data_IF_808534069907
#
_entry.id   IF_808534069907
#
_cell.length_a   1.000
_cell.length_b   1.000
_cell.length_c   1.000
_cell.angle_alpha   90.00
_cell.angle_beta   90.00
_cell.angle_gamma   90.00
#
_symmetry.space_group_name_H-M   'P 1'
#
loop_
_entity.id
_entity.type
_entity.pdbx_description
1 polymer ?
#
# COMPACT_ATOMS: atom_id res chain seq x y z
N UNK A 1 2.34 10.31 -24.83
CA UNK A 1 2.63 8.57 -25.15
C UNK A 1 3.89 8.54 -25.22
N UNK A 2 4.41 7.70 -24.54
CA UNK A 2 5.61 7.25 -24.21
C UNK A 2 5.95 6.11 -25.71
N UNK A 3 7.90 6.82 -26.06
CA UNK A 3 8.10 6.54 -27.46
C UNK A 3 8.79 5.28 -27.55
N UNK A 4 7.70 4.00 -26.49
CA UNK A 4 8.23 2.47 -26.26
C UNK A 4 6.93 1.64 -26.75
N UNK A 5 5.73 2.32 -27.56
CA UNK A 5 4.83 1.02 -27.91
C UNK A 5 4.73 0.75 -28.85
N UNK A 6 5.87 0.08 -29.74
CA UNK A 6 6.32 -0.12 -31.03
C UNK A 6 7.42 -0.81 -30.94
N UNK A 7 8.32 -1.82 -30.72
CA UNK A 7 8.74 -2.66 -30.89
C UNK A 7 8.97 -3.72 -30.52
N UNK A 8 8.51 -4.71 -31.24
CA UNK A 8 8.35 -5.80 -31.36
C UNK A 8 9.74 -6.90 -31.04
N UNK A 9 9.51 -7.94 -30.05
CA UNK A 9 10.65 -9.18 -29.38
C UNK A 9 11.50 -8.74 -28.88
N UNK A 10 11.82 -8.04 -27.89
CA UNK A 10 12.59 -8.72 -27.26
C UNK A 10 11.89 -9.59 -25.95
N UNK A 11 12.31 -11.01 -26.25
CA UNK A 11 12.18 -12.22 -25.48
C UNK A 11 12.78 -11.70 -24.13
N UNK A 12 12.02 -10.99 -22.89
CA UNK A 12 12.40 -10.76 -21.57
C UNK A 12 11.96 -11.96 -21.00
N UNK A 13 12.55 -12.47 -20.60
CA UNK A 13 11.76 -14.06 -19.50
C UNK A 13 11.62 -13.16 -18.23
N UNK A 14 10.28 -12.91 -18.28
CA UNK A 14 9.10 -11.99 -17.56
C UNK A 14 8.66 -13.56 -16.42
N UNK A 15 8.76 -13.70 -15.19
CA UNK A 15 8.34 -14.51 -14.53
C UNK A 15 6.62 -14.65 -14.53
N UNK A 16 6.16 -13.25 -15.15
CA UNK A 16 4.67 -13.07 -15.31
C UNK A 16 4.60 -13.73 -16.50
N UNK A 17 4.90 -14.25 -17.61
CA UNK A 17 4.76 -15.50 -18.66
C UNK A 17 4.41 -16.57 -17.83
N UNK A 18 5.45 -16.80 -17.15
CA UNK A 18 4.84 -18.27 -16.24
C UNK A 18 3.42 -18.18 -15.32
N UNK A 19 3.39 -17.43 -14.71
CA UNK A 19 2.29 -17.55 -14.04
C UNK A 19 0.92 -17.17 -14.52
N UNK A 20 0.90 -16.19 -15.46
CA UNK A 20 0.11 -16.32 -16.40
C UNK A 20 -0.46 -17.77 -16.97
N UNK A 21 0.05 -18.73 -17.30
CA UNK A 21 0.03 -19.79 -18.15
C UNK A 21 -0.39 -20.60 -16.88
N UNK A 22 -0.01 -20.75 -15.91
CA UNK A 22 -0.91 -21.41 -14.53
C UNK A 22 -2.34 -20.83 -14.09
N UNK A 23 -2.41 -19.52 -14.40
CA UNK A 23 -3.98 -19.35 -14.54
C UNK A 23 -4.64 -19.51 -14.98
N UNK A 24 -4.61 -20.00 -16.34
CA UNK A 24 -5.37 -20.53 -17.64
C UNK A 24 -5.73 -21.38 -17.34
N UNK A 25 -5.33 -22.52 -16.58
CA UNK A 25 -6.51 -23.94 -15.95
C UNK A 25 -7.62 -23.86 -14.77
N UNK A 26 -7.89 -22.64 -14.07
CA UNK A 26 -8.74 -22.25 -13.45
C UNK A 26 -10.31 -22.25 -13.92
N UNK A 27 -11.23 -21.97 -13.80
CA UNK A 27 -12.51 -22.01 -14.44
C UNK A 27 -12.82 -20.36 -14.41
N UNK A 28 -12.88 -19.63 -14.95
CA UNK A 28 -12.96 -18.66 -15.87
C UNK A 28 -14.24 -17.91 -14.86
N UNK A 29 -14.34 -16.87 -14.11
CA UNK A 29 -15.05 -16.18 -13.10
C UNK A 29 -16.05 -15.60 -14.11
N UNK A 30 -17.19 -16.05 -14.44
CA UNK A 30 -17.62 -15.53 -15.59
C UNK A 30 -19.01 -14.50 -14.72
N UNK A 31 -18.55 -13.17 -14.63
CA UNK A 31 -19.47 -11.47 -14.71
C UNK A 31 -18.47 -10.74 -14.28
N UNK A 32 -18.60 -9.57 -15.18
CA UNK A 32 -18.25 -7.98 -15.29
C UNK A 32 -18.46 -7.28 -13.77
N UNK A 33 -17.49 -6.24 -13.28
CA UNK A 33 -18.27 -5.63 -12.78
C UNK A 33 -19.54 -5.94 -11.58
N UNK A 34 -19.16 -6.41 -10.57
CA UNK A 34 -20.11 -6.63 -9.47
C UNK A 34 -20.56 -5.41 -8.96
N UNK A 35 -22.14 -4.92 -8.76
CA UNK A 35 -22.79 -3.93 -8.35
C UNK A 35 -22.30 -4.02 -6.90
N UNK A 36 -22.16 -2.76 -6.55
CA UNK A 36 -21.33 -2.25 -5.02
C UNK A 36 -23.03 -2.75 -4.00
N UNK A 37 -22.77 -3.86 -3.96
CA UNK A 37 -24.09 -4.01 -3.03
C UNK A 37 -22.97 -3.95 -1.29
N UNK A 38 -23.91 -3.19 -0.54
CA UNK A 38 -23.41 -3.20 1.21
C UNK A 38 -22.72 -4.56 1.59
N UNK A 39 -22.09 -5.33 1.66
CA UNK A 39 -21.93 -6.11 1.94
C UNK A 39 -21.23 -6.10 3.59
N UNK A 40 -22.50 -6.43 4.49
CA UNK A 40 -22.63 -6.60 5.46
C UNK A 40 -21.30 -7.07 6.11
N UNK A 41 -20.57 -6.20 7.44
CA UNK A 41 -19.12 -6.68 7.62
C UNK A 41 -18.94 -7.91 8.79
N UNK A 42 -18.84 -8.84 7.86
CA UNK A 42 -18.72 -10.09 7.99
C UNK A 42 -17.03 -10.06 8.78
N UNK A 43 -17.23 -9.90 10.47
CA UNK A 43 -16.09 -10.13 10.69
C UNK A 43 -15.82 -11.72 10.67
N UNK A 44 -15.09 -11.85 9.46
CA UNK A 44 -13.96 -13.63 9.83
C UNK A 44 -13.25 -13.70 10.81
N UNK A 45 -13.23 -14.59 11.22
CA UNK A 45 -12.26 -14.69 12.95
C UNK A 45 -11.09 -14.81 12.21
N UNK A 46 -10.96 -15.78 10.41
CA UNK A 46 -9.81 -15.86 10.13
C UNK A 46 -9.56 -15.56 8.86
N UNK A 47 -8.74 -14.58 8.14
CA UNK A 47 -8.62 -14.46 6.57
C UNK A 47 -8.36 -15.79 6.36
N UNK A 48 -8.89 -16.48 4.87
CA UNK A 48 -8.27 -17.25 4.21
C UNK A 48 -6.48 -16.54 4.19
N UNK A 49 -5.47 -17.79 4.21
CA UNK A 49 -4.29 -17.34 3.69
C UNK A 49 -3.89 -17.18 2.51
N UNK A 50 -3.10 -16.58 2.25
CA UNK A 50 -2.99 -16.17 0.87
C UNK A 50 -2.45 -17.71 -0.01
N UNK A 51 -2.33 -17.41 -1.78
CA UNK A 51 -2.23 -18.74 -1.94
C UNK A 51 -0.96 -18.31 -2.87
N UNK A 52 0.46 -18.67 -2.59
CA UNK A 52 1.55 -18.32 -3.22
C UNK A 52 1.86 -19.27 -4.27
N UNK A 53 1.40 -18.80 -5.39
CA UNK A 53 1.75 -18.75 -6.65
C UNK A 53 3.50 -19.30 -7.48
N UNK A 54 3.78 -18.41 -6.46
CA UNK A 54 5.59 -18.16 -7.23
C UNK A 54 6.87 -17.79 -6.52
N UNK A 55 7.54 -18.18 -6.14
CA UNK A 55 8.59 -17.91 -5.10
C UNK A 55 9.86 -17.69 -6.08
N UNK A 56 10.74 -16.71 -5.37
CA UNK A 56 11.85 -17.27 -5.79
C UNK A 56 12.96 -17.79 -5.20
N UNK A 57 14.04 -18.48 -5.59
CA UNK A 57 15.04 -19.83 -5.10
C UNK A 57 16.06 -18.68 -4.20
N UNK A 58 16.35 -17.75 -3.73
CA UNK A 58 17.91 -17.61 -3.72
C UNK A 58 17.27 -16.44 -2.57
N UNK A 59 17.01 -16.72 -1.75
CA UNK A 59 16.22 -16.04 -0.28
C UNK A 59 16.54 -16.48 0.98
N UNK A 60 16.97 -15.29 2.11
CA UNK A 60 17.71 -15.37 3.59
C UNK A 60 16.14 -16.68 3.89
N UNK A 61 16.84 -17.54 5.03
CA UNK A 61 15.60 -18.30 5.16
C UNK A 61 14.39 -17.87 6.16
N UNK A 62 14.54 -16.67 7.03
CA UNK A 62 13.67 -16.44 7.55
C UNK A 62 13.53 -14.53 7.91
N UNK A 63 12.38 -14.31 7.39
CA UNK A 63 11.75 -12.72 7.57
C UNK A 63 10.61 -12.52 7.87
N UNK A 64 9.67 -13.46 8.41
CA UNK A 64 8.40 -13.09 9.07
C UNK A 64 8.21 -13.91 10.26
N UNK A 65 7.51 -12.79 11.22
CA UNK A 65 6.89 -14.08 12.24
C UNK A 65 5.89 -14.75 12.05
N UNK A 66 6.07 -16.14 12.65
CA UNK A 66 4.80 -17.49 12.50
C UNK A 66 3.80 -17.28 12.05
N UNK A 67 2.75 -15.62 12.39
CA UNK A 67 1.33 -15.67 12.30
C UNK A 67 1.18 -14.73 11.19
N UNK A 68 1.99 -13.83 10.97
CA UNK A 68 2.07 -13.14 9.59
C UNK A 68 2.72 -14.37 8.09
N UNK A 69 3.51 -15.10 8.69
CA UNK A 69 3.92 -15.94 7.57
C UNK A 69 2.80 -17.05 7.21
N UNK A 70 1.94 -17.26 8.08
CA UNK A 70 0.73 -18.62 8.14
C UNK A 70 -0.14 -17.82 7.19
N UNK A 71 -0.47 -16.09 6.92
CA UNK A 71 -1.78 -15.05 6.88
C UNK A 71 -0.42 -15.26 5.26
N UNK A 72 0.52 -14.79 5.10
CA UNK A 72 1.23 -14.36 3.65
C UNK A 72 1.59 -16.16 2.89
N UNK A 73 1.51 -16.93 3.40
CA UNK A 73 1.95 -18.32 2.70
C UNK A 73 2.91 -17.94 2.84
N UNK A 74 3.81 -18.01 3.23
CA UNK A 74 5.27 -18.20 3.18
C UNK A 74 6.43 -17.21 3.96
N UNK A 75 7.66 -16.97 3.34
CA UNK A 75 8.10 -15.68 3.84
C UNK A 75 8.50 -14.78 3.00
N UNK A 76 8.40 -13.61 2.94
CA UNK A 76 8.94 -12.36 2.79
C UNK A 76 9.96 -11.31 3.11
N UNK A 77 10.50 -11.07 2.08
CA UNK A 77 12.10 -10.20 2.19
C UNK A 77 12.02 -9.46 1.03
N UNK A 78 12.47 -7.81 1.79
CA UNK A 78 12.71 -6.89 1.28
C UNK A 78 14.00 -6.40 1.55
N UNK A 79 14.67 -5.85 0.65
CA UNK A 79 16.43 -5.43 0.90
C UNK A 79 16.15 -4.12 1.17
N UNK A 80 17.15 -4.24 1.97
CA UNK A 80 17.65 -2.84 2.79
C UNK A 80 17.90 -1.23 1.65
N UNK A 81 17.63 -0.04 2.10
CA UNK A 81 18.03 0.74 0.91
C UNK A 81 16.94 0.68 -0.20
N UNK A 82 15.95 0.17 -0.72
CA UNK A 82 14.82 -0.44 -1.45
C UNK A 82 13.52 0.81 -1.46
N UNK A 83 13.03 1.24 -2.31
CA UNK A 83 11.66 1.51 -2.93
C UNK A 83 10.90 0.66 -3.01
N UNK A 84 9.44 -0.07 -3.04
CA UNK A 84 8.44 -0.51 -3.59
C UNK A 84 7.29 0.14 -3.27
N UNK A 85 6.41 0.15 -4.53
CA UNK A 85 5.10 0.24 -4.78
C UNK A 85 4.12 -0.73 -4.21
N UNK A 86 2.88 -0.47 -3.89
CA UNK A 86 1.77 -1.12 -3.70
C UNK A 86 0.83 -0.81 -4.03
N UNK A 87 0.12 -0.87 -5.13
CA UNK A 87 -1.58 -0.69 -5.95
C UNK A 87 -2.27 -1.62 -6.04
N UNK A 88 -3.52 -1.53 -5.96
CA UNK A 88 -4.64 -2.69 -6.61
C UNK A 88 -5.24 -1.99 -7.81
N UNK A 89 -5.75 -2.85 -9.13
CA UNK A 89 -6.43 -2.59 -10.22
C UNK A 89 -7.20 -3.64 -10.26
N UNK A 90 -8.27 -3.29 -11.09
CA UNK A 90 -8.99 -3.59 -11.56
C UNK A 90 -8.24 -4.77 -13.05
N UNK A 91 -9.16 -6.21 -13.34
CA UNK A 91 -8.67 -6.82 -14.33
C UNK A 91 -8.16 -6.38 -15.56
N UNK A 92 -8.79 -5.25 -15.69
CA UNK A 92 -9.09 -4.20 -17.06
C UNK A 92 -7.90 -3.10 -16.97
N UNK A 93 -7.19 -2.77 -15.73
CA UNK A 93 -6.07 -2.10 -15.57
C UNK A 93 -6.31 -0.74 -14.87
N UNK A 94 -7.60 -0.49 -14.33
CA UNK A 94 -7.92 0.96 -14.03
C UNK A 94 -7.45 0.86 -12.26
N UNK A 95 -6.74 1.82 -11.88
CA UNK A 95 -6.45 1.92 -10.91
C UNK A 95 -6.46 3.08 -9.84
N UNK A 96 -7.36 3.75 -10.54
CA UNK A 96 -8.20 5.23 -10.01
C UNK A 96 -9.46 5.51 -10.52
N UNK A 97 -10.12 6.17 -9.42
CA UNK A 97 -11.68 6.16 -10.35
C UNK A 97 -12.01 8.23 -10.38
N UNK A 98 -12.57 8.35 -11.18
CA UNK A 98 -12.85 9.88 -11.34
C UNK A 98 -12.88 10.61 -10.98
N UNK A 99 -12.60 12.09 -10.33
CA UNK A 99 -12.76 13.03 -9.17
C UNK A 99 -11.83 13.13 -8.49
N UNK A 100 -11.09 11.60 -7.79
CA UNK A 100 -9.99 11.85 -7.14
C UNK A 100 -10.42 12.48 -5.23
N UNK A 101 -11.99 12.45 -5.38
CA UNK A 101 -12.50 12.56 -4.08
C UNK A 101 -12.92 11.53 -3.55
N UNK A 102 -12.87 10.11 -3.56
CA UNK A 102 -12.90 8.78 -3.08
C UNK A 102 -11.63 8.14 -3.25
N UNK A 103 -11.80 7.19 -2.06
CA UNK A 103 -10.52 6.20 -1.51
C UNK A 103 -10.77 5.12 -2.96
N UNK A 104 -9.94 5.43 -3.94
CA UNK A 104 -9.73 4.32 -5.01
C UNK A 104 -9.60 3.05 -5.10
N UNK A 105 -8.27 3.01 -4.18
CA UNK A 105 -8.30 1.78 -3.46
C UNK A 105 -9.05 0.61 -3.30
N UNK A 106 -9.70 1.66 -1.85
CA UNK A 106 -11.06 0.54 -1.61
C UNK A 106 -12.42 0.17 -2.27
N UNK A 107 -12.33 1.21 -3.22
CA UNK A 107 -13.72 0.52 -4.18
C UNK A 107 -13.22 -0.19 -4.60
N UNK A 108 -11.94 -0.15 -5.81
CA UNK A 108 -11.06 -1.71 -6.29
C UNK A 108 -10.99 -2.55 -6.00
N UNK A 109 -10.28 -2.71 -4.46
CA UNK A 109 -10.03 -3.81 -4.28
C UNK A 109 -11.47 -4.27 -3.34
N UNK A 110 -12.54 -3.58 -3.56
CA UNK A 110 -13.98 -3.86 -2.63
C UNK A 110 -13.58 -3.91 -1.37
N UNK A 111 -12.16 -3.42 -0.56
CA UNK A 111 -12.03 -3.05 0.67
C UNK A 111 -11.19 -4.78 1.39
N UNK A 112 -11.12 -5.84 0.09
CA UNK A 112 -10.96 -7.08 0.66
C UNK A 112 -9.77 -6.80 1.77
N UNK A 113 -9.93 -8.32 2.34
CA UNK A 113 -8.82 -8.26 4.09
C UNK A 113 -7.55 -8.28 3.60
N UNK A 114 -7.52 -9.21 2.26
CA UNK A 114 -5.85 -9.48 2.20
C UNK A 114 -5.32 -8.96 1.22
N UNK A 115 -5.97 -7.99 0.91
CA UNK A 115 -5.49 -6.39 0.42
C UNK A 115 -4.77 -5.68 0.98
N UNK A 116 -5.87 -5.75 2.33
CA UNK A 116 -5.48 -4.61 4.09
C UNK A 116 -4.43 -5.27 4.55
N UNK A 117 -4.25 -6.37 4.77
CA UNK A 117 -3.43 -7.30 5.36
C UNK A 117 -1.60 -7.04 4.70
N UNK A 118 -1.61 -7.55 3.69
CA UNK A 118 -0.70 -7.01 2.46
C UNK A 118 0.20 -5.64 2.50
N UNK A 119 -1.08 -4.63 2.36
CA UNK A 119 -0.92 -3.50 2.29
C UNK A 119 -0.18 -3.24 4.37
N UNK A 120 -0.60 -3.88 5.17
CA UNK A 120 -0.26 -3.60 6.51
C UNK A 120 0.89 -4.13 6.51
N UNK A 121 1.13 -5.56 6.01
CA UNK A 121 2.58 -6.36 6.07
C UNK A 121 3.73 -4.94 5.41
N UNK A 122 3.31 -4.74 4.05
CA UNK A 122 4.25 -3.92 2.94
C UNK A 122 4.27 -2.68 4.38
N UNK A 123 3.92 -1.96 5.15
CA UNK A 123 4.19 -0.93 6.32
C UNK A 123 5.01 -1.25 6.92
N UNK A 124 4.79 -2.48 7.60
CA UNK A 124 5.73 -3.07 8.46
C UNK A 124 7.01 -2.92 8.32
N UNK A 125 7.33 -3.68 7.04
CA UNK A 125 8.46 -3.52 6.24
C UNK A 125 9.46 -1.95 6.39
N UNK A 126 8.20 -0.79 6.35
CA UNK A 126 9.20 0.41 5.72
C UNK A 126 9.40 0.87 6.82
N UNK A 127 10.71 1.82 6.63
CA UNK A 127 10.84 2.82 7.53
C UNK A 127 9.99 4.41 7.36
N UNK A 128 9.24 4.30 6.28
CA UNK A 128 8.49 5.90 6.14
C UNK A 128 7.37 5.35 4.71
N UNK A 129 6.35 5.50 4.55
CA UNK A 129 5.18 6.03 3.81
C UNK A 129 5.11 6.73 3.37
N UNK A 130 5.57 6.41 1.76
CA UNK A 130 5.29 7.95 0.83
C UNK A 130 3.99 8.21 0.03
N UNK A 131 3.39 9.25 0.61
CA UNK A 131 1.88 9.33 -0.24
C UNK A 131 1.66 10.14 -0.45
N UNK A 132 0.87 10.62 -1.93
CA UNK A 132 0.58 11.97 -2.20
C UNK A 132 -0.33 12.59 -1.84
N UNK A 133 -0.89 13.97 -1.51
CA UNK A 133 -1.19 14.74 -1.30
C UNK A 133 -2.97 14.41 -1.34
N UNK A 134 -3.16 14.40 -3.01
CA UNK A 134 -4.41 13.41 -3.57
C UNK A 134 -5.08 12.85 -2.63
N UNK A 135 -4.15 11.83 -2.53
CA UNK A 135 -4.57 10.32 -1.46
C UNK A 135 -5.33 10.66 -0.79
N UNK A 136 -4.03 11.34 0.67
CA UNK A 136 -4.44 11.77 1.86
C UNK A 136 -5.65 12.86 1.53
N UNK A 137 -6.36 13.53 0.89
CA UNK A 137 -7.82 14.02 0.84
C UNK A 137 -8.82 13.19 0.48
N UNK A 138 -8.05 12.29 -0.44
CA UNK A 138 -9.38 11.18 -0.82
C UNK A 138 -9.72 10.01 0.04
N UNK A 139 -8.71 9.81 1.15
CA UNK A 139 -9.05 9.10 2.53
C UNK A 139 -9.56 9.61 3.43
N UNK A 140 -9.62 10.71 3.63
CA UNK A 140 -10.28 11.58 4.67
C UNK A 140 -9.21 12.07 6.04
N UNK A 141 -9.91 12.82 6.56
CA UNK A 141 -8.70 13.30 7.52
C UNK A 141 -8.61 12.42 8.80
N UNK A 142 -9.23 11.40 8.93
CA UNK A 142 -8.92 9.93 10.02
C UNK A 142 -7.91 9.10 9.51
N UNK A 143 -7.62 8.96 8.39
CA UNK A 143 -6.87 8.24 7.81
C UNK A 143 -5.48 8.28 8.48
N UNK A 144 -4.66 6.99 8.72
CA UNK A 144 -3.39 6.48 9.17
C UNK A 144 -2.53 5.90 8.37
N UNK A 145 -1.39 5.77 7.91
CA UNK A 145 -0.37 5.06 7.18
C UNK A 145 0.25 4.10 8.00
N UNK A 146 -0.28 3.83 9.17
CA UNK A 146 0.22 2.59 9.97
C UNK A 146 -0.18 1.28 9.57
N UNK A 147 0.55 -0.01 9.93
CA UNK A 147 0.45 -1.30 9.70
C UNK A 147 -0.96 -1.49 10.47
N UNK A 148 -1.18 -1.28 11.63
CA UNK A 148 -1.99 -1.74 12.60
C UNK A 148 -3.20 -0.76 12.70
N UNK A 149 -3.16 0.58 11.77
CA UNK A 149 -4.34 1.36 11.07
C UNK A 149 -5.39 0.74 10.06
N UNK A 150 -4.73 0.00 8.73
CA UNK A 150 -5.14 -0.58 7.92
C UNK A 150 -5.84 -2.09 8.06
N UNK A 151 -4.52 -3.01 9.09
CA UNK A 151 -5.24 -4.39 9.28
C UNK A 151 -4.97 -4.65 10.74
N UNK A 152 -5.86 -4.29 12.35
CA UNK A 152 -5.76 -3.93 13.23
C UNK A 152 -5.52 -5.86 13.80
N UNK A 153 -6.27 -6.47 13.12
CA UNK A 153 -5.75 -7.89 13.98
C UNK A 153 -4.72 -8.82 13.69
N UNK A 154 -3.51 -8.21 12.55
CA UNK A 154 -2.23 -8.30 12.57
C UNK A 154 -1.80 -7.88 13.42
N UNK A 155 -1.73 -7.00 14.13
CA UNK A 155 -1.20 -5.75 15.08
C UNK A 155 0.20 -6.22 15.82
N UNK A 156 0.10 -7.33 16.45
CA UNK A 156 1.01 -7.89 17.16
C UNK A 156 2.20 -8.52 16.45
N UNK A 157 2.13 -8.95 15.41
CA UNK A 157 2.78 -9.61 14.03
C UNK A 157 3.63 -8.62 14.00
N UNK A 158 2.76 -7.59 13.15
CA UNK A 158 3.33 -5.70 12.61
C UNK A 158 4.53 -5.69 13.72
N UNK A 159 3.73 -5.33 14.73
CA UNK A 159 5.29 -4.74 16.44
C UNK A 159 6.59 -5.53 16.19
N UNK A 160 5.75 -7.06 15.80
CA UNK A 160 7.18 -8.39 16.31
C UNK A 160 8.07 -7.97 15.07
N UNK A 161 7.55 -7.72 13.92
CA UNK A 161 8.13 -7.71 13.07
C UNK A 161 9.13 -6.76 13.06
N UNK A 162 8.51 -5.16 13.02
CA UNK A 162 9.23 -3.97 13.03
C UNK A 162 10.47 -4.27 13.98
N UNK A 163 10.31 -4.58 15.16
CA UNK A 163 11.00 -4.92 16.60
C UNK A 163 12.49 -6.14 15.84
N UNK A 164 12.20 -6.97 15.16
CA UNK A 164 13.15 -7.89 14.58
C UNK A 164 13.84 -7.17 13.06
N UNK A 165 13.10 -6.46 12.67
CA UNK A 165 13.81 -5.85 11.55
C UNK A 165 14.46 -4.36 12.43
N UNK A 166 14.73 -4.03 13.46
CA UNK A 166 15.13 -3.03 14.37
C UNK A 166 14.83 -1.89 13.63
N UNK A 167 13.43 -2.00 13.51
CA UNK A 167 12.78 -0.13 12.68
C UNK A 167 12.21 0.33 13.80
N UNK A 168 11.94 1.56 13.75
CA UNK A 168 10.76 2.50 15.13
C UNK A 168 9.31 1.88 15.25
N UNK A 169 8.93 2.35 16.55
CA UNK A 169 7.50 1.72 16.33
C UNK A 169 6.54 1.70 15.27
N UNK A 170 6.21 3.07 14.34
CA UNK A 170 5.63 2.80 13.39
C UNK A 170 6.35 3.57 11.72
N UNK A 171 6.16 3.17 10.44
CA UNK A 171 7.01 4.15 9.99
C UNK A 171 6.67 5.61 9.61
N UNK A 172 7.89 6.20 9.20
CA UNK A 172 7.55 7.65 9.09
C UNK A 172 6.47 7.97 7.59
N UNK A 173 5.69 8.75 8.25
CA UNK A 173 4.62 9.19 6.98
C UNK A 173 5.41 10.79 6.74
N UNK A 174 5.28 10.49 5.31
CA UNK A 174 5.98 11.13 3.73
C UNK A 174 4.83 11.59 3.39
N UNK A 175 4.15 13.02 3.01
CA UNK A 175 2.99 13.32 2.26
C UNK A 175 3.73 14.19 1.18
N UNK A 176 3.94 14.09 0.06
CA UNK A 176 4.05 14.69 -0.96
C UNK A 176 2.92 15.81 -1.71
N UNK A 177 3.17 16.67 -1.66
CA UNK A 177 2.46 17.70 -2.04
C UNK A 177 3.06 18.65 -2.87
N UNK A 178 2.83 18.79 -4.08
CA UNK A 178 3.13 20.44 -4.82
C UNK A 178 2.18 21.65 -5.11
N UNK A 179 1.45 21.78 -4.25
CA UNK A 179 0.56 23.10 -3.68
C UNK A 179 0.31 23.37 -2.59
N UNK A 180 0.69 22.57 -1.89
CA UNK A 180 0.64 22.75 -0.26
C UNK A 180 -0.71 22.41 0.52
N UNK A 181 -1.76 22.02 -0.31
CA UNK A 181 -3.22 21.94 -0.06
C UNK A 181 -3.45 20.58 0.60
N UNK A 182 -2.85 21.35 1.69
CA UNK A 182 -3.74 20.43 3.06
C UNK A 182 -4.41 20.35 4.05
N UNK A 183 -4.71 19.77 4.99
CA UNK A 183 -5.54 20.12 6.33
C UNK A 183 -5.20 19.90 7.55
N UNK A 184 -4.73 20.89 7.73
CA UNK A 184 -3.65 20.53 9.42
C UNK A 184 -4.92 19.90 10.55
N UNK A 185 -6.13 19.65 10.24
CA UNK A 185 -6.45 19.06 11.15
C UNK A 185 -6.75 17.84 10.67
N UNK A 186 -5.99 17.18 9.51
CA UNK A 186 -5.99 15.61 9.58
C UNK A 186 -5.31 14.95 10.52
N UNK A 187 -5.51 13.65 11.17
CA UNK A 187 -4.84 12.94 11.81
C UNK A 187 -3.69 12.26 11.52
N UNK A 188 -3.38 12.68 10.12
CA UNK A 188 -2.07 12.11 9.74
C UNK A 188 -1.00 13.06 9.58
N UNK A 189 -1.28 14.75 9.69
CA UNK A 189 -0.80 16.00 9.91
C UNK A 189 -0.33 15.98 11.59
N UNK A 190 -1.91 15.71 12.09
CA UNK A 190 -1.46 15.60 13.87
C UNK A 190 -0.72 14.37 14.52
N UNK A 191 -0.32 13.16 13.81
CA UNK A 191 0.29 12.16 13.97
C UNK A 191 1.95 12.46 13.90
N UNK A 192 2.20 13.71 13.10
CA UNK A 192 3.61 14.03 12.58
C UNK A 192 4.09 13.29 11.52
N UNK A 193 3.73 14.15 10.41
CA UNK A 193 4.27 13.68 9.07
C UNK A 193 5.22 14.74 8.56
N UNK A 194 6.18 13.99 7.45
CA UNK A 194 7.17 14.86 6.86
C UNK A 194 6.23 15.37 5.75
N UNK A 195 6.34 16.89 5.60
CA UNK A 195 5.39 17.28 4.52
C UNK A 195 6.54 17.31 3.30
N UNK A 196 6.73 16.60 1.77
CA UNK A 196 8.03 17.81 1.28
C UNK A 196 6.92 17.88 -0.25
N UNK A 197 7.36 19.68 -0.28
CA UNK A 197 6.91 20.31 -1.37
C UNK A 197 7.90 21.05 -1.54
N UNK A 198 7.15 21.92 -2.71
CA UNK A 198 8.30 23.27 -3.63
C UNK A 198 8.58 24.16 -2.75
N UNK A 199 9.51 24.90 -3.23
CA UNK A 199 10.10 26.01 -3.04
C UNK A 199 9.10 27.25 -3.00
N UNK A 200 8.37 26.95 -3.51
CA UNK A 200 7.15 27.72 -4.11
C UNK A 200 6.34 27.95 -2.75
N UNK A 201 5.51 26.64 -2.62
CA UNK A 201 4.80 25.87 -1.66
C UNK A 201 4.66 25.79 0.06
N UNK A 202 6.21 26.06 0.09
CA UNK A 202 6.28 25.72 1.68
C UNK A 202 6.16 26.81 2.35
N UNK A 203 5.48 28.35 2.16
CA UNK A 203 5.18 29.37 2.54
C UNK A 203 4.06 29.39 2.67
N UNK A 204 3.19 28.51 2.02
CA UNK A 204 1.43 27.93 2.33
C UNK A 204 1.33 27.38 3.61
N UNK A 205 2.56 26.59 3.76
CA UNK A 205 2.40 25.59 5.33
C UNK A 205 3.16 25.85 6.49
N UNK A 206 4.26 26.53 6.30
CA UNK A 206 5.05 27.13 7.42
C UNK A 206 4.07 27.76 8.47
N UNK A 207 3.84 27.13 9.47
CA UNK A 207 3.47 27.94 10.91
C UNK A 207 1.95 27.28 10.83
N UNK A 208 1.36 26.49 9.79
CA UNK A 208 -0.16 25.98 9.76
C UNK A 208 -0.27 24.50 9.83
N UNK A 209 1.20 23.77 9.74
CA UNK A 209 1.38 22.71 10.01
C UNK A 209 1.18 22.60 11.81
N UNK A 210 0.77 21.27 11.87
CA UNK A 210 0.89 21.20 13.64
C UNK A 210 2.43 20.72 13.83
N UNK A 211 2.22 20.83 15.12
CA UNK A 211 3.90 20.91 16.24
C UNK A 211 4.81 19.73 15.55
N UNK A 212 4.03 18.68 15.44
CA UNK A 212 4.54 17.58 15.79
C UNK A 212 4.95 17.02 13.78
N UNK A 213 4.56 18.37 13.08
CA UNK A 213 4.86 17.84 11.52
C UNK A 213 5.71 18.78 11.01
N UNK A 214 6.80 18.22 9.94
CA UNK A 214 7.97 18.85 9.69
C UNK A 214 7.09 19.51 8.13
N UNK A 215 8.02 20.43 7.49
CA UNK A 215 7.65 20.64 5.89
C UNK A 215 8.85 20.97 5.57
N UNK A 216 9.55 20.78 4.31
CA UNK A 216 10.60 20.91 3.85
C UNK A 216 10.01 20.92 2.08
N UNK A 217 11.13 21.81 1.80
CA UNK A 217 11.26 22.12 0.07
C UNK A 217 12.26 21.38 -0.55
N UNK A 218 11.66 20.78 -1.19
CA UNK A 218 12.59 20.02 -2.74
C UNK A 218 12.70 20.54 -3.91
#
# INVERSE_FOLDING_TARGET
>A
MHPDAWRARVRIHYAHHLLAGQLRVEPRAARGISEHRPVARQRAPFLNPLNRLFEASDRPERGLPPSLAELYDGELWIPDACVYANFVSSIDGIVALEGGTAPSGGIISGRNEADRFVMGLLRAFADAVLVGAGTVRAEGGRALWTPEYIFPAAADGFRTLRKTLRRESGPRLVIVSARGELDPSSRALQAGALVLTTANAIARLRGRLPSGSEVRAV
#
